data_IF_890314559963
#
_entry.id   IF_890314559963
#
_cell.length_a   1.000
_cell.length_b   1.000
_cell.length_c   1.000
_cell.angle_alpha   90.00
_cell.angle_beta   90.00
_cell.angle_gamma   90.00
#
_symmetry.space_group_name_H-M   'P 1'
#
loop_
_entity.id
_entity.type
_entity.pdbx_description
1 polymer ?
#
# COMPACT_ATOMS: atom_id res chain seq x y z
N UNK A 1 -30.29 15.77 2.18
CA UNK A 1 -30.07 16.23 1.10
C UNK A 1 -28.46 16.28 1.38
N UNK A 2 -27.46 15.89 0.63
CA UNK A 2 -26.39 15.79 0.48
C UNK A 2 -24.94 16.44 1.89
N UNK A 3 -23.95 15.57 1.61
CA UNK A 3 -23.01 15.72 2.43
C UNK A 3 -22.59 15.48 3.84
N UNK A 4 -21.75 14.43 4.31
CA UNK A 4 -20.20 13.96 3.63
C UNK A 4 -19.55 13.60 4.60
N UNK A 5 -19.40 11.86 4.59
CA UNK A 5 -18.92 10.72 5.22
C UNK A 5 -16.89 11.72 5.37
N UNK A 6 -16.72 12.16 6.38
CA UNK A 6 -15.45 12.54 7.12
C UNK A 6 -15.29 12.09 8.87
N UNK A 7 -15.60 11.21 8.89
CA UNK A 7 -15.44 10.35 9.84
C UNK A 7 -14.41 8.98 10.27
N UNK A 8 -13.18 9.13 10.06
CA UNK A 8 -12.55 7.98 10.02
C UNK A 8 -10.73 8.42 10.91
N UNK A 9 -11.09 9.25 11.60
CA UNK A 9 -10.05 9.66 13.53
C UNK A 9 -10.35 8.94 14.12
N UNK A 10 -10.48 7.29 14.24
CA UNK A 10 -10.49 6.78 15.53
C UNK A 10 -9.62 6.20 15.52
N UNK A 11 -8.26 6.33 16.62
CA UNK A 11 -7.81 5.07 17.64
C UNK A 11 -6.78 4.19 16.69
N UNK A 12 -5.41 4.94 16.73
CA UNK A 12 -4.44 4.34 17.71
C UNK A 12 -4.93 3.68 19.10
N UNK A 13 -4.81 2.41 19.33
CA UNK A 13 -4.55 1.53 20.63
C UNK A 13 -3.63 0.84 20.22
N UNK A 14 -2.24 1.22 21.08
CA UNK A 14 -1.46 -0.14 21.19
C UNK A 14 -1.66 -1.11 21.82
N UNK A 15 -1.86 -2.94 21.23
CA UNK A 15 -1.53 -3.67 22.12
C UNK A 15 -1.10 -5.10 21.15
N UNK A 16 0.26 -5.54 20.86
CA UNK A 16 0.11 -6.89 21.11
C UNK A 16 0.02 -7.45 22.20
N UNK A 17 -0.17 -8.86 22.09
CA UNK A 17 0.00 -10.15 21.25
C UNK A 17 -1.43 -10.77 21.19
N UNK A 18 -1.14 -12.05 21.07
CA UNK A 18 -1.84 -13.29 20.81
C UNK A 18 -2.26 -13.77 19.24
N UNK A 19 -1.60 -14.87 18.67
CA UNK A 19 -2.56 -16.18 17.99
C UNK A 19 -4.28 -16.16 18.70
N UNK A 20 -4.97 -16.27 17.40
CA UNK A 20 -5.98 -17.43 16.91
C UNK A 20 -6.64 -17.63 15.78
N UNK A 21 -6.60 -18.50 14.72
CA UNK A 21 -7.19 -18.88 13.79
C UNK A 21 -9.27 -18.38 14.00
N UNK A 22 -9.64 -17.67 13.28
CA UNK A 22 -10.58 -18.91 11.50
C UNK A 22 -11.15 -18.33 10.66
N UNK A 23 -11.29 -18.80 9.50
CA UNK A 23 -12.16 -18.80 8.91
C UNK A 23 -13.29 -17.02 7.77
N UNK A 24 -12.25 -17.31 6.98
CA UNK A 24 -13.81 -16.84 5.61
C UNK A 24 -12.90 -17.03 4.47
N UNK A 25 -13.49 -18.05 3.71
CA UNK A 25 -13.54 -18.15 1.81
C UNK A 25 -12.57 -18.08 1.24
N UNK A 26 -12.38 -19.18 1.01
CA UNK A 26 -12.36 -19.61 -0.51
C UNK A 26 -11.16 -18.57 -1.83
N UNK A 27 -10.17 -19.50 -1.60
CA UNK A 27 -8.91 -19.46 -2.64
C UNK A 27 -9.95 -20.21 -3.51
N UNK A 28 -10.72 -19.82 -4.83
CA UNK A 28 -10.54 -19.80 -6.06
C UNK A 28 -11.14 -18.62 -6.91
N UNK A 29 -10.96 -18.20 -7.74
CA UNK A 29 -11.12 -17.56 -8.68
C UNK A 29 -9.90 -17.40 -10.01
N UNK A 30 -9.23 -18.32 -10.52
CA UNK A 30 -7.82 -18.34 -11.39
C UNK A 30 -8.95 -17.35 -12.80
N UNK A 31 -8.71 -16.69 -12.84
CA UNK A 31 -8.54 -15.71 -13.93
C UNK A 31 -7.28 -16.24 -14.45
N UNK A 32 -7.21 -16.86 -16.27
CA UNK A 32 -5.92 -17.16 -17.13
C UNK A 32 -5.75 -15.47 -17.52
N UNK A 33 -5.47 -14.97 -17.25
CA UNK A 33 -4.74 -14.03 -17.70
C UNK A 33 -3.14 -14.26 -17.42
N UNK A 34 -2.56 -14.14 -19.54
CA UNK A 34 -1.41 -14.35 -19.56
C UNK A 34 0.15 -14.48 -18.53
N UNK A 35 0.77 -15.65 -18.54
CA UNK A 35 1.98 -15.68 -17.53
C UNK A 35 2.81 -14.81 -16.99
N UNK A 36 2.62 -13.19 -16.67
CA UNK A 36 3.40 -12.31 -15.86
C UNK A 36 3.48 -13.50 -14.39
N UNK A 37 5.04 -13.73 -14.58
CA UNK A 37 5.33 -13.94 -13.09
C UNK A 37 5.11 -13.17 -11.56
N UNK A 38 5.25 -13.71 -10.61
CA UNK A 38 4.49 -13.06 -9.17
C UNK A 38 5.56 -12.02 -9.52
N UNK A 39 6.56 -12.08 -9.65
CA UNK A 39 7.94 -10.74 -9.66
C UNK A 39 6.93 -9.77 -10.72
N UNK A 40 6.82 -9.84 -11.95
CA UNK A 40 6.24 -8.70 -12.46
C UNK A 40 4.86 -8.01 -12.62
N UNK A 41 3.81 -9.19 -11.67
CA UNK A 41 2.44 -8.28 -11.07
C UNK A 41 3.30 -7.44 -9.66
N UNK A 42 4.31 -7.87 -8.94
CA UNK A 42 4.65 -7.31 -7.62
C UNK A 42 5.22 -6.18 -8.17
N UNK A 43 6.08 -5.83 -9.93
CA UNK A 43 6.66 -4.74 -10.22
C UNK A 43 5.36 -3.80 -10.82
N UNK A 44 4.12 -3.82 -11.56
CA UNK A 44 3.90 -3.41 -11.72
C UNK A 44 2.15 -2.73 -10.44
N UNK A 45 2.40 -3.28 -9.62
CA UNK A 45 1.54 -3.25 -8.30
C UNK A 45 2.80 -1.93 -7.79
N UNK A 46 4.11 -2.05 -7.25
CA UNK A 46 5.32 -1.21 -7.38
C UNK A 46 4.85 0.23 -8.08
N UNK A 47 4.65 -0.01 -9.47
CA UNK A 47 4.87 1.24 -10.33
C UNK A 47 3.79 2.15 -10.33
N UNK A 48 2.27 1.04 -9.87
CA UNK A 48 1.27 2.10 -9.30
C UNK A 48 1.37 2.68 -7.91
N UNK A 49 1.80 2.02 -7.04
CA UNK A 49 2.38 2.73 -5.82
C UNK A 49 3.16 4.19 -5.79
N UNK A 50 4.37 4.12 -6.37
CA UNK A 50 5.03 5.46 -7.25
C UNK A 50 4.63 6.24 -8.23
N UNK A 51 3.66 5.86 -9.09
CA UNK A 51 2.79 6.81 -9.57
C UNK A 51 1.91 7.53 -8.75
N UNK A 52 1.40 6.70 -7.57
CA UNK A 52 0.71 7.88 -6.69
C UNK A 52 1.02 8.55 -5.65
N UNK A 53 2.22 8.37 -5.25
CA UNK A 53 3.15 8.78 -4.46
C UNK A 53 3.88 9.98 -4.83
N UNK A 54 4.15 9.90 -6.14
CA UNK A 54 4.59 11.11 -7.23
C UNK A 54 3.49 12.20 -7.07
N UNK A 55 2.06 11.37 -7.51
CA UNK A 55 0.90 12.33 -7.43
C UNK A 55 0.72 13.10 -6.07
N UNK A 56 0.93 12.52 -5.62
CA UNK A 56 1.00 13.00 -4.03
C UNK A 56 1.71 14.03 -3.33
N UNK A 57 3.63 13.73 -4.11
CA UNK A 57 4.40 14.65 -4.09
C UNK A 57 4.53 15.71 -4.67
N UNK A 58 3.44 15.57 -5.76
CA UNK A 58 3.20 17.01 -6.70
C UNK A 58 2.35 17.51 -6.24
N UNK A 59 1.32 17.00 -5.65
CA UNK A 59 0.20 18.22 -5.09
C UNK A 59 0.70 18.15 -3.52
N UNK A 60 1.51 18.17 -3.00
CA UNK A 60 2.43 18.60 -1.68
C UNK A 60 3.16 19.04 -1.50
N UNK A 61 3.72 20.23 -0.96
CA UNK A 61 4.69 20.62 -1.07
C UNK A 61 6.15 20.32 0.23
N UNK A 62 4.94 19.62 0.98
CA UNK A 62 5.69 18.37 2.00
C UNK A 62 6.23 17.24 1.63
N UNK A 63 7.30 17.16 0.42
CA UNK A 63 7.89 16.41 -0.34
C UNK A 63 8.94 15.36 1.16
N UNK A 64 8.57 15.89 2.52
CA UNK A 64 9.28 15.17 3.50
C UNK A 64 8.48 13.69 4.43
N UNK A 65 7.38 14.12 4.45
CA UNK A 65 6.71 12.61 4.85
C UNK A 65 5.48 11.96 4.54
N UNK A 66 5.60 11.48 3.70
CA UNK A 66 4.65 11.12 2.87
C UNK A 66 4.16 9.51 3.51
N UNK A 67 3.05 9.18 3.64
CA UNK A 67 2.47 8.34 4.65
C UNK A 67 2.27 7.10 3.90
N UNK A 68 2.81 5.24 4.17
CA UNK A 68 2.45 4.11 2.96
C UNK A 68 0.96 4.30 3.10
N UNK A 69 -0.43 4.42 4.73
CA UNK A 69 -1.29 4.70 4.67
C UNK A 69 -2.16 5.72 3.47
N UNK A 70 -1.27 6.77 3.28
CA UNK A 70 -1.84 8.19 3.07
C UNK A 70 -1.49 7.19 1.08
N UNK A 71 -0.77 6.92 0.97
CA UNK A 71 -0.86 6.28 -0.37
C UNK A 71 -1.98 5.52 -0.98
N UNK A 72 -1.86 4.58 -0.25
CA UNK A 72 -3.09 2.99 -0.01
C UNK A 72 -4.27 3.72 -0.48
N UNK A 73 -4.54 5.03 0.46
CA UNK A 73 -5.65 5.95 0.20
C UNK A 73 -6.11 6.35 -1.05
N UNK A 74 -4.87 6.94 -1.55
CA UNK A 74 -4.69 7.33 -2.97
C UNK A 74 -4.87 6.93 -4.03
N UNK A 75 -4.18 5.50 -4.04
CA UNK A 75 -4.51 4.71 -4.20
C UNK A 75 -5.41 4.08 -5.05
N UNK A 76 -6.43 3.84 -4.01
CA UNK A 76 -7.45 2.70 -4.24
C UNK A 76 -8.78 4.08 -4.82
N UNK A 77 -8.37 5.47 -4.34
CA UNK A 77 -9.71 6.57 -5.09
C UNK A 77 -9.34 6.63 -6.51
N UNK A 78 -7.99 6.38 -6.69
CA UNK A 78 -7.70 6.51 -8.15
C UNK A 78 -7.56 5.24 -9.13
N UNK A 79 -7.63 4.31 -8.21
CA UNK A 79 -7.55 2.77 -8.98
C UNK A 79 -8.59 1.99 -7.80
N UNK A 80 -10.07 1.76 -7.65
CA UNK A 80 -11.06 1.14 -6.92
C UNK A 80 -10.23 -0.55 -7.10
N UNK A 81 -9.95 -1.12 -8.38
CA UNK A 81 -9.76 -2.24 -8.91
C UNK A 81 -8.46 -2.61 -7.95
N UNK A 82 -7.62 -1.88 -7.16
CA UNK A 82 -6.64 -2.60 -6.66
C UNK A 82 -6.79 -3.22 -5.67
N UNK A 83 -5.67 -4.61 -5.82
CA UNK A 83 -5.81 -5.61 -4.29
C UNK A 83 -5.00 -6.09 -4.68
N UNK A 84 -4.27 -6.15 -3.39
CA UNK A 84 -3.08 -6.77 -2.58
C UNK A 84 -2.69 -8.10 -3.51
N UNK A 85 -3.86 -8.68 -2.89
CA UNK A 85 -3.59 -10.13 -3.45
C UNK A 85 -3.71 -10.83 -4.95
N UNK A 86 -3.98 -9.84 -6.05
CA UNK A 86 -3.95 -9.92 -7.31
C UNK A 86 -2.59 -9.87 -7.59
N UNK A 87 -1.85 -9.33 -7.12
CA UNK A 87 -0.67 -8.80 -7.38
C UNK A 87 0.63 -10.06 -6.70
N UNK A 88 -0.08 -10.98 -6.01
CA UNK A 88 0.99 -11.92 -4.94
C UNK A 88 1.56 -11.48 -3.73
N UNK A 89 1.32 -10.16 -3.06
CA UNK A 89 0.97 -9.58 -1.94
C UNK A 89 0.52 -9.86 -0.80
N UNK A 90 1.00 -9.74 -0.06
CA UNK A 90 0.17 -10.64 1.62
C UNK A 90 -0.72 -9.19 2.10
N UNK A 91 -0.20 -8.17 1.64
CA UNK A 91 -0.32 -7.17 2.41
C UNK A 91 0.37 -5.87 1.72
N UNK A 92 -0.24 -4.59 1.88
CA UNK A 92 0.33 -3.02 1.67
C UNK A 92 1.61 -3.29 1.99
N UNK A 93 2.30 -2.95 3.15
CA UNK A 93 3.26 -3.04 3.83
C UNK A 93 4.41 -3.87 3.08
N UNK A 94 3.67 -5.65 2.93
CA UNK A 94 4.41 -6.20 2.41
C UNK A 94 5.31 -5.75 0.44
N UNK A 95 4.11 -5.02 0.34
CA UNK A 95 4.38 -4.58 -1.62
C UNK A 95 5.98 -3.30 -1.15
N UNK A 96 5.20 -2.35 0.20
CA UNK A 96 5.95 -1.07 0.02
C UNK A 96 7.68 -1.79 0.55
N UNK A 97 7.73 -2.49 1.51
CA UNK A 97 9.35 -3.40 1.72
C UNK A 97 9.71 -3.76 0.48
N UNK A 98 8.67 -4.22 -0.92
CA UNK A 98 9.57 -5.57 -1.94
C UNK A 98 9.67 -3.80 -2.52
N UNK A 99 9.40 -2.88 -2.96
CA UNK A 99 9.79 -1.80 -3.63
C UNK A 99 11.11 -1.40 -2.85
N UNK A 100 11.22 -1.03 -1.17
CA UNK A 100 12.14 -0.84 -0.88
C UNK A 100 13.76 -1.51 -1.31
N UNK A 101 13.23 -3.37 -0.97
CA UNK A 101 14.10 -4.02 -0.98
C UNK A 101 14.72 -4.13 -2.95
N UNK A 102 13.57 -3.26 -3.81
CA UNK A 102 14.56 -3.08 -4.96
C UNK A 102 15.32 -2.09 -5.13
N UNK A 103 15.16 -1.23 -4.21
CA UNK A 103 15.76 0.03 -3.90
C UNK A 103 15.22 1.48 -4.90
N UNK A 104 13.91 0.59 -5.00
CA UNK A 104 12.70 2.29 -5.69
C UNK A 104 12.81 3.07 -4.72
N UNK A 105 12.11 2.94 -3.53
CA UNK A 105 11.57 3.70 -2.52
C UNK A 105 12.96 3.66 -1.00
N UNK A 106 12.75 4.12 -0.25
CA UNK A 106 13.45 4.37 0.94
C UNK A 106 11.80 4.61 1.77
N UNK A 107 11.70 2.89 2.68
CA UNK A 107 10.78 3.79 3.85
C UNK A 107 11.29 3.70 5.00
N UNK A 108 10.90 4.16 6.21
CA UNK A 108 11.06 4.29 7.48
C UNK A 108 9.93 3.61 8.51
N UNK A 109 9.83 3.17 9.31
CA UNK A 109 9.02 2.26 10.06
C UNK A 109 8.87 3.11 11.21
N UNK A 110 7.44 3.74 11.27
CA UNK A 110 7.53 4.54 12.01
C UNK A 110 6.31 3.76 13.62
N UNK A 111 7.69 3.20 14.32
CA UNK A 111 7.89 2.67 15.63
C UNK A 111 6.24 3.26 16.36
N UNK A 112 6.25 4.40 16.57
CA UNK A 112 5.24 5.19 17.31
C UNK A 112 3.71 4.75 16.56
N UNK A 113 3.59 4.46 14.96
CA UNK A 113 1.96 4.39 14.39
C UNK A 113 2.11 2.71 14.31
N UNK A 114 3.17 2.02 14.06
CA UNK A 114 3.95 0.56 12.93
C UNK A 114 3.08 1.34 11.81
N UNK A 115 3.00 1.97 11.46
CA UNK A 115 3.27 2.49 10.10
C UNK A 115 4.44 2.99 8.98
N UNK A 116 4.34 2.46 7.79
CA UNK A 116 5.23 3.14 6.92
C UNK A 116 5.07 4.08 6.45
N UNK A 117 6.51 4.90 6.12
CA UNK A 117 6.23 6.20 6.05
C UNK A 117 7.56 5.87 4.48
N UNK A 118 6.92 6.91 3.42
CA UNK A 118 8.13 7.05 2.51
C UNK A 118 9.06 8.19 2.49
N UNK A 119 9.95 7.87 2.37
CA UNK A 119 11.12 8.94 2.58
C UNK A 119 11.87 9.30 1.48
N UNK A 120 11.95 8.86 0.32
CA UNK A 120 12.73 8.54 -0.84
C UNK A 120 12.10 8.13 -1.95
N UNK A 121 12.30 8.86 -3.41
CA UNK A 121 12.11 7.91 -4.53
C UNK A 121 13.26 7.82 -5.08
N UNK A 122 13.42 7.11 -5.10
CA UNK A 122 15.02 6.72 -5.99
C UNK A 122 14.29 6.34 -7.22
N UNK A 123 14.56 7.70 -8.39
CA UNK A 123 14.80 7.62 -10.13
C UNK A 123 16.15 8.03 -10.61
N UNK A 124 16.28 6.35 -11.02
CA UNK A 124 17.38 6.82 -11.41
C UNK A 124 17.16 6.90 -13.47
#
# INVERSE_FOLDING_TARGET
>A
DLARDEESIKQRKRKAPVKKKSAAKKASSTQPDVAKSEDEKIDDAINLVMETAEALYAERDDRDKLWGSMVKQALKRRRPGFNERYYGVRSFSDLLEEAERRGLIGLSLDERSGGYLIQKLDQD
#
